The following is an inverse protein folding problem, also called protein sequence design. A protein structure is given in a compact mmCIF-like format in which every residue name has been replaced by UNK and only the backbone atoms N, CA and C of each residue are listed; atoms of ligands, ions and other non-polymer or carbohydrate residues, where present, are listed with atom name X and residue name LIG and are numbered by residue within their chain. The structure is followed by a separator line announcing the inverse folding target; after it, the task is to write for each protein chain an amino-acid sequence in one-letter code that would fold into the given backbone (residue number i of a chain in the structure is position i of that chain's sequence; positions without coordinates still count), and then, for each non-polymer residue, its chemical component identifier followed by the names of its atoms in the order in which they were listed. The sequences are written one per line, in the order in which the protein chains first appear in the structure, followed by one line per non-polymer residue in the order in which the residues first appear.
data_IF_526439225871
#
_entry.id   IF_526439225871
#
_cell.length_a   1.000
_cell.length_b   1.000
_cell.length_c   1.000
_cell.angle_alpha   90.00
_cell.angle_beta   90.00
_cell.angle_gamma   90.00
#
_symmetry.space_group_name_H-M   'P 1'
#
loop_
_entity.id
_entity.type
_entity.pdbx_description
1 polymer ?
#
# COMPACT_ATOMS: atom_id res chain seq x y z
N UNK A 1 5.81 17.64 -26.00
CA UNK A 1 5.59 16.35 -26.33
C UNK A 1 6.56 15.40 -27.32
N UNK A 2 6.02 15.43 -28.79
CA UNK A 2 7.16 15.87 -29.88
C UNK A 2 8.77 16.54 -29.49
N UNK A 3 8.26 17.83 -28.96
CA UNK A 3 9.57 18.61 -28.12
C UNK A 3 10.59 17.97 -27.68
N UNK A 4 10.36 17.04 -26.81
CA UNK A 4 10.75 16.28 -25.63
C UNK A 4 11.02 14.50 -25.89
N UNK A 5 10.64 14.26 -27.47
CA UNK A 5 10.60 13.03 -28.14
C UNK A 5 10.26 11.74 -26.56
N UNK A 6 9.08 12.20 -26.00
CA UNK A 6 8.58 11.12 -25.38
C UNK A 6 7.45 10.41 -26.05
N UNK A 7 6.97 9.33 -25.47
CA UNK A 7 6.48 8.10 -26.13
C UNK A 7 5.13 8.14 -25.07
N UNK A 8 3.90 8.09 -25.30
CA UNK A 8 2.78 7.68 -24.61
C UNK A 8 2.10 6.75 -24.99
N UNK A 9 2.12 6.10 -23.46
CA UNK A 9 0.78 5.20 -23.55
C UNK A 9 -0.22 5.10 -22.93
N UNK A 10 -1.19 4.81 -23.10
CA UNK A 10 -2.36 4.96 -22.37
C UNK A 10 -2.90 3.43 -22.08
N UNK A 11 -3.27 3.41 -20.88
CA UNK A 11 -3.65 1.99 -20.18
C UNK A 11 -5.10 2.40 -20.30
N UNK A 12 -5.59 1.00 -20.68
CA UNK A 12 -7.60 0.71 -20.79
C UNK A 12 -8.25 1.19 -19.67
N UNK A 13 -9.27 1.69 -19.55
CA UNK A 13 -9.73 2.33 -18.20
C UNK A 13 -10.52 1.03 -17.88
N UNK A 14 -10.82 -0.02 -18.26
CA UNK A 14 -11.44 -1.08 -17.54
C UNK A 14 -10.58 -1.97 -16.95
N UNK A 15 -9.01 -1.75 -16.99
CA UNK A 15 -7.96 -2.68 -16.76
C UNK A 15 -7.23 -1.72 -15.84
N UNK A 16 -7.80 -1.78 -14.71
CA UNK A 16 -6.68 -1.83 -13.04
C UNK A 16 -5.58 -1.68 -13.31
N UNK A 17 -5.22 -2.89 -13.96
CA UNK A 17 -3.84 -3.24 -13.67
C UNK A 17 -2.89 -2.76 -14.20
N UNK A 18 -2.95 -1.88 -15.60
CA UNK A 18 -2.62 -0.95 -15.53
C UNK A 18 -2.21 -0.12 -15.48
N UNK A 19 -2.37 0.26 -14.25
CA UNK A 19 -1.94 1.35 -13.78
C UNK A 19 -1.93 1.29 -11.87
N UNK A 20 -2.07 -0.30 -11.61
CA UNK A 20 -2.10 -0.52 -10.19
C UNK A 20 -0.78 -0.21 -9.37
N UNK A 21 0.11 0.22 -9.79
CA UNK A 21 1.81 0.71 -9.44
C UNK A 21 0.80 2.07 -8.72
N UNK A 22 0.75 2.74 -9.20
CA UNK A 22 0.11 4.26 -9.51
C UNK A 22 -0.85 4.55 -8.23
N UNK A 23 -2.23 3.71 -8.55
CA UNK A 23 -2.95 3.37 -7.41
C UNK A 23 -2.75 3.58 -6.23
N UNK A 24 -2.26 1.98 -6.44
CA UNK A 24 -1.32 1.63 -4.86
C UNK A 24 -0.18 2.79 -4.42
N UNK A 25 0.24 3.62 -5.06
CA UNK A 25 1.41 4.73 -4.12
C UNK A 25 0.29 5.45 -4.14
N UNK A 26 -0.65 5.95 -4.69
CA UNK A 26 -1.76 7.36 -4.45
C UNK A 26 -2.01 6.65 -2.83
N UNK A 27 -2.63 5.89 -2.66
CA UNK A 27 -2.99 5.03 -1.40
C UNK A 27 -1.97 5.26 -0.27
N UNK A 28 -0.97 4.86 -0.49
CA UNK A 28 0.51 5.23 0.47
C UNK A 28 0.21 6.35 0.61
N UNK A 29 0.44 7.33 -0.21
CA UNK A 29 0.31 9.02 0.24
C UNK A 29 -0.89 9.24 0.79
N UNK A 30 -1.83 8.96 0.71
CA UNK A 30 -3.18 9.30 1.14
C UNK A 30 -3.03 8.95 2.70
N UNK A 31 -2.91 7.63 3.16
CA UNK A 31 -2.89 6.85 4.28
C UNK A 31 -1.54 8.17 5.13
N UNK A 32 -0.59 8.83 4.81
CA UNK A 32 0.64 9.45 5.45
C UNK A 32 0.04 10.49 5.19
N UNK A 33 -0.54 11.34 4.63
CA UNK A 33 -1.16 12.63 4.74
C UNK A 33 -2.35 12.89 5.66
N UNK A 34 -3.57 12.09 5.11
CA UNK A 34 -4.43 12.25 5.57
C UNK A 34 -4.38 11.79 7.38
N UNK A 35 -4.00 10.83 7.65
CA UNK A 35 -3.76 10.42 9.14
C UNK A 35 -3.23 12.11 9.68
N UNK A 36 -2.38 12.60 9.41
CA UNK A 36 -2.11 13.71 10.26
C UNK A 36 -3.24 14.97 10.00
N UNK A 37 -3.29 15.19 8.82
CA UNK A 37 -4.68 16.14 8.53
C UNK A 37 -5.76 15.78 9.36
N UNK A 38 -5.91 14.65 9.12
CA UNK A 38 -7.79 14.11 10.43
C UNK A 38 -7.17 14.83 11.91
N UNK A 39 -5.92 14.30 12.32
CA UNK A 39 -5.48 14.81 13.62
C UNK A 39 -5.16 15.77 14.38
N UNK A 40 -4.96 16.92 13.30
CA UNK A 40 -4.85 18.07 13.32
C UNK A 40 -6.65 18.45 13.51
N UNK A 41 -7.28 18.29 12.15
CA UNK A 41 -9.00 19.31 11.94
C UNK A 41 -9.58 18.55 13.40
N UNK A 42 -9.38 17.16 14.02
CA UNK A 42 -9.90 17.49 15.51
C UNK A 42 -9.54 17.65 16.21
N UNK A 43 -8.70 18.32 16.32
CA UNK A 43 -8.45 19.55 17.24
C UNK A 43 -8.44 21.17 16.91
N UNK A 44 -8.27 21.39 16.31
CA UNK A 44 -8.85 22.72 15.30
C UNK A 44 -10.15 22.97 14.93
N UNK A 45 -10.63 21.67 14.84
CA UNK A 45 -12.42 21.96 14.26
C UNK A 45 -12.37 22.71 13.37
N UNK A 46 -11.42 23.13 12.29
CA UNK A 46 -11.38 23.45 10.77
C UNK A 46 -10.55 22.50 9.92
N UNK A 47 -11.35 22.96 8.44
CA UNK A 47 -10.49 22.30 7.38
C UNK A 47 -8.67 22.56 7.56
N UNK A 48 -7.99 21.92 7.26
CA UNK A 48 -6.18 21.84 7.51
C UNK A 48 -5.74 21.85 5.80
N UNK A 49 -5.54 22.33 5.37
CA UNK A 49 -4.48 22.06 4.19
C UNK A 49 -2.78 21.63 4.64
N UNK A 50 -2.67 21.45 5.75
CA UNK A 50 -1.09 21.10 6.50
C UNK A 50 -0.56 20.47 5.35
N UNK A 51 -1.43 18.96 5.23
CA UNK A 51 -0.76 18.20 4.05
C UNK A 51 0.43 18.91 2.96
N UNK A 52 0.21 19.90 2.14
CA UNK A 52 0.67 21.02 0.86
C UNK A 52 2.06 20.91 1.53
N UNK A 53 2.42 21.58 2.89
CA UNK A 53 3.57 22.03 3.27
C UNK A 53 4.31 20.74 3.96
N UNK A 54 3.76 19.55 4.57
CA UNK A 54 4.13 18.27 4.51
C UNK A 54 5.03 17.34 3.44
N UNK A 55 3.90 17.88 2.04
CA UNK A 55 4.40 16.85 0.91
C UNK A 55 5.66 16.86 0.12
N UNK A 56 6.78 17.42 0.69
CA UNK A 56 8.10 17.42 0.19
C UNK A 56 8.78 16.08 1.23
N UNK A 57 8.52 16.25 2.55
CA UNK A 57 8.49 15.71 3.54
C UNK A 57 8.75 14.27 3.46
N UNK A 58 7.34 14.26 3.34
CA UNK A 58 7.24 12.67 3.12
C UNK A 58 7.50 12.19 1.83
N UNK A 59 7.07 12.81 0.62
CA UNK A 59 8.01 11.74 -0.58
C UNK A 59 9.34 11.70 -0.15
N UNK A 60 10.11 12.87 0.42
CA UNK A 60 11.70 12.74 0.90
C UNK A 60 11.32 11.54 1.58
N UNK A 61 10.76 11.29 2.80
CA UNK A 61 10.85 9.98 3.53
C UNK A 61 10.80 8.99 3.01
N UNK A 62 9.67 8.57 1.62
CA UNK A 62 8.98 7.42 0.78
C UNK A 62 10.51 7.04 -0.24
N UNK A 63 10.84 8.16 -0.73
CA UNK A 63 12.16 7.71 -1.60
C UNK A 63 13.80 7.43 -1.22
N UNK A 64 13.85 7.47 0.72
CA UNK A 64 14.60 6.81 1.69
C UNK A 64 14.17 5.62 2.49
N UNK A 65 12.80 5.29 2.19
CA UNK A 65 12.67 3.86 3.13
C UNK A 65 12.74 2.85 2.21
N UNK A 66 12.99 1.59 3.13
CA UNK A 66 13.45 0.51 2.18
C UNK A 66 11.87 -0.24 1.75
N UNK A 67 12.08 -0.26 0.81
CA UNK A 67 9.94 -0.77 0.18
C UNK A 67 9.94 -2.07 0.46
N UNK A 68 8.94 -2.73 0.98
CA UNK A 68 8.91 -4.13 0.81
C UNK A 68 8.58 -4.85 -0.13
N UNK A 69 8.54 -4.20 -1.83
CA UNK A 69 8.37 -4.80 -3.27
C UNK A 69 9.77 -5.40 -3.45
N UNK A 70 10.49 -4.37 -3.15
CA UNK A 70 12.23 -4.30 -3.79
C UNK A 70 13.22 -4.15 -2.70
N UNK A 71 12.72 -4.39 -1.50
CA UNK A 71 14.09 -4.79 -0.69
C UNK A 71 14.98 -3.38 -0.64
N UNK A 72 14.16 -2.40 -1.40
CA UNK A 72 15.79 -1.37 -1.14
C UNK A 72 14.99 -0.13 -1.23
N UNK A 73 15.65 1.01 -1.00
CA UNK A 73 15.42 2.34 -1.00
C UNK A 73 15.51 3.20 -1.97
N UNK A 74 13.90 3.61 -2.87
CA UNK A 74 13.56 4.13 -4.24
C UNK A 74 14.28 5.09 -4.65
N UNK A 75 15.39 5.54 -4.15
CA UNK A 75 16.55 6.26 -4.74
C UNK A 75 17.68 6.16 -5.11
N UNK A 76 17.99 4.25 -4.47
CA UNK A 76 18.88 3.88 -4.98
C UNK A 76 18.36 2.76 -6.16
N UNK A 77 17.70 2.32 -6.33
CA UNK A 77 16.56 1.86 -7.18
C UNK A 77 16.67 2.36 -8.44
N UNK A 78 16.44 3.30 -8.33
CA UNK A 78 15.99 4.15 -9.94
C UNK A 78 17.56 4.33 -10.81
N UNK A 79 18.15 4.12 -10.17
CA UNK A 79 19.80 3.98 -10.72
C UNK A 79 20.42 2.78 -11.67
N UNK A 80 19.88 1.82 -11.03
CA UNK A 80 19.53 0.20 -11.09
C UNK A 80 18.99 0.15 -12.89
N UNK A 81 19.57 -0.79 -13.65
CA UNK A 81 18.98 -0.64 -14.76
C UNK A 81 17.43 -2.07 -14.57
N UNK A 82 18.30 -3.08 -13.35
CA UNK A 82 16.95 -3.85 -13.12
C UNK A 82 16.92 -3.77 -11.73
N UNK A 83 16.27 -4.00 -11.08
CA UNK A 83 16.03 -4.88 -9.84
C UNK A 83 15.03 -6.18 -9.76
N UNK A 84 15.92 -7.17 -9.26
CA UNK A 84 14.72 -8.17 -8.79
C UNK A 84 13.46 -8.15 -8.08
N UNK A 85 12.54 -8.90 -8.31
CA UNK A 85 11.31 -8.86 -7.73
C UNK A 85 11.61 -9.86 -6.50
N UNK A 86 11.16 -9.40 -5.00
CA UNK A 86 11.20 -10.06 -3.98
C UNK A 86 10.10 -11.04 -4.31
N UNK A 87 10.28 -12.86 -4.69
CA UNK A 87 9.73 -13.21 -4.50
C UNK A 87 9.54 -13.52 -2.81
N UNK A 88 8.04 -13.24 -2.66
CA UNK A 88 6.89 -13.46 -1.26
C UNK A 88 7.39 -15.03 -1.15
N UNK A 89 8.42 -14.92 0.02
CA UNK A 89 8.63 -16.40 0.60
C UNK A 89 6.82 -16.91 1.03
N UNK A 90 6.26 -17.52 0.41
CA UNK A 90 4.73 -17.81 1.25
C UNK A 90 5.38 -18.59 2.10
N UNK A 91 5.29 -17.83 3.41
CA UNK A 91 5.37 -18.33 4.53
C UNK A 91 3.82 -18.99 4.91
N UNK A 92 3.26 -19.04 3.83
CA UNK A 92 1.78 -19.71 4.27
C UNK A 92 1.93 -20.83 4.20
N UNK A 93 1.99 -21.70 5.59
CA UNK A 93 1.54 -22.74 5.42
C UNK A 93 0.49 -22.24 5.53
N UNK A 94 -0.23 -22.90 4.71
CA UNK A 94 -1.49 -22.64 4.31
C UNK A 94 -1.90 -23.94 5.82
N UNK A 95 -2.50 -23.73 6.79
CA UNK A 95 -3.57 -24.54 7.11
C UNK A 95 -4.75 -24.35 6.24
N UNK A 96 -4.68 -24.88 5.03
CA UNK A 96 -5.81 -25.63 4.52
C UNK A 96 -7.33 -25.43 5.43
N UNK A 97 -7.69 -24.28 5.43
CA UNK A 97 -9.34 -24.10 5.54
C UNK A 97 -10.06 -25.64 5.00
N UNK A 98 -10.02 -27.01 5.35
CA UNK A 98 -10.78 -27.94 4.75
C UNK A 98 -12.09 -27.44 4.04
N UNK A 99 -12.09 -26.87 2.79
CA UNK A 99 -13.13 -26.04 2.13
C UNK A 99 -14.31 -27.43 2.76
N UNK A 100 -14.77 -28.27 2.62
CA UNK A 100 -15.35 -29.31 3.61
C UNK A 100 -15.42 -29.93 4.92
N UNK A 101 -14.89 -28.95 5.79
CA UNK A 101 -15.47 -29.57 7.16
C UNK A 101 -15.95 -27.98 7.38
N UNK A 102 -17.26 -28.26 8.38
CA UNK A 102 -18.13 -27.41 9.14
C UNK A 102 -17.40 -27.36 10.28
N UNK A 103 -16.60 -26.12 10.49
CA UNK A 103 -15.68 -25.94 11.93
C UNK A 103 -16.69 -24.81 12.25
N UNK A 104 -17.51 -25.39 13.89
CA UNK A 104 -17.86 -24.67 14.11
C UNK A 104 -16.98 -23.85 15.18
N UNK A 105 -16.91 -22.13 15.08
CA UNK A 105 -16.04 -21.05 15.46
C UNK A 105 -16.62 -20.70 17.11
N UNK A 106 -17.87 -21.24 17.63
CA UNK A 106 -18.34 -20.71 18.65
C UNK A 106 -19.29 -21.60 19.36
N UNK A 107 -19.05 -21.58 20.37
CA UNK A 107 -20.03 -22.44 20.94
C UNK A 107 -21.50 -21.69 21.52
N UNK A 108 -22.14 -22.18 21.53
CA UNK A 108 -23.73 -21.85 22.08
C UNK A 108 -23.70 -21.65 23.43
N UNK A 109 -24.51 -20.26 23.65
CA UNK A 109 -24.30 -20.11 25.33
C UNK A 109 -25.27 -21.40 26.10
N UNK A 110 -24.26 -21.69 27.13
CA UNK A 110 -24.83 -22.73 27.92
C UNK A 110 -23.38 -24.35 27.43
N UNK A 111 -22.79 -24.05 26.22
CA UNK A 111 -22.29 -25.27 26.15
C UNK A 111 -20.94 -25.00 26.95
N UNK A 112 -20.57 -26.23 27.57
CA UNK A 112 -19.45 -25.93 29.02
C UNK A 112 -18.32 -26.28 28.16
N UNK A 113 -17.10 -25.68 27.95
CA UNK A 113 -15.77 -25.55 27.21
C UNK A 113 -15.31 -27.74 28.04
N UNK A 114 -15.06 -28.14 27.36
CA UNK A 114 -14.91 -29.57 27.81
C UNK A 114 -14.28 -30.34 26.70
N UNK A 115 -12.93 -30.76 26.72
CA UNK A 115 -12.30 -32.05 26.66
C UNK A 115 -11.25 -31.63 27.72
#
# INVERSE_FOLDING_TARGET
MKAHNVNIRRGHTAIHRDQAIVERFNRTLAERFFGYQYAKEFIQKDRSREWVKRLPGVVTALNNEITRTINMKPNIAITKKYISDRKLQSNFKDFLILTNVTVRYLYEPGELEGG
#
